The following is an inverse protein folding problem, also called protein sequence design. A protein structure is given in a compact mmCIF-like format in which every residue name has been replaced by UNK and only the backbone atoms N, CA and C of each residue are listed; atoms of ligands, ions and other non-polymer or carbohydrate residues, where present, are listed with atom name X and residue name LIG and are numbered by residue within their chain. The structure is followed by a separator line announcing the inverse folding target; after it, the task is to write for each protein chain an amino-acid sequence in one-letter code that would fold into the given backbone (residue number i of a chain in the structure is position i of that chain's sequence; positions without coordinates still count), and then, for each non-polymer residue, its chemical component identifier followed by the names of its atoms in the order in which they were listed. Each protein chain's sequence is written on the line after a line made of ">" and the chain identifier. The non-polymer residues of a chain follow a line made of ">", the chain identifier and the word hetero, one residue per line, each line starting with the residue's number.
data_IF_274549200903
#
_entry.id   IF_274549200903
#
_cell.length_a   1.000
_cell.length_b   1.000
_cell.length_c   1.000
_cell.angle_alpha   90.00
_cell.angle_beta   90.00
_cell.angle_gamma   90.00
#
_symmetry.space_group_name_H-M   'P 1'
#
loop_
_entity.id
_entity.type
_entity.pdbx_description
1 polymer ?
#
# COMPACT_ATOMS: atom_id res chain seq x y z
N UNK A 1 -16.05 12.99 -34.15
CA UNK A 1 -15.06 14.37 -33.11
C UNK A 1 -14.64 13.65 -31.81
N UNK A 2 -12.83 13.38 -32.02
CA UNK A 2 -11.80 12.45 -30.90
C UNK A 2 -12.38 13.55 -29.46
N UNK A 3 -13.09 13.30 -28.67
CA UNK A 3 -13.32 13.78 -27.11
C UNK A 3 -11.40 14.00 -26.89
N UNK A 4 -10.84 14.95 -26.89
CA UNK A 4 -9.70 15.19 -26.15
C UNK A 4 -9.69 14.20 -24.72
N UNK A 5 -9.46 13.12 -24.19
CA UNK A 5 -8.99 12.44 -23.03
C UNK A 5 -8.17 13.71 -22.45
N UNK A 6 -7.89 14.16 -21.32
CA UNK A 6 -7.00 15.29 -20.95
C UNK A 6 -5.92 14.19 -20.64
N UNK A 7 -4.66 14.19 -20.63
CA UNK A 7 -3.66 13.97 -20.53
C UNK A 7 -3.30 14.61 -19.40
N UNK A 8 -3.78 13.46 -18.01
CA UNK A 8 -3.84 14.10 -16.87
C UNK A 8 -2.06 14.38 -16.67
N UNK A 9 -1.32 15.17 -16.82
CA UNK A 9 0.36 15.20 -16.83
C UNK A 9 0.66 15.21 -15.09
N UNK A 10 0.30 14.27 -14.72
CA UNK A 10 0.77 14.14 -13.32
C UNK A 10 1.13 12.07 -13.29
N UNK A 11 1.76 12.30 -12.91
CA UNK A 11 2.27 10.51 -12.90
C UNK A 11 1.18 9.61 -12.00
N UNK A 12 0.62 8.47 -12.76
CA UNK A 12 -0.32 7.79 -12.74
C UNK A 12 -0.01 7.04 -11.17
N UNK A 13 -0.66 7.41 -10.36
CA UNK A 13 -0.03 6.75 -8.86
C UNK A 13 -1.47 5.71 -9.08
N UNK A 14 -0.77 4.44 -8.67
CA UNK A 14 -1.62 3.10 -8.24
C UNK A 14 -1.13 3.13 -6.60
N UNK A 15 -2.13 2.24 -6.05
CA UNK A 15 -2.18 1.73 -4.59
C UNK A 15 -2.39 0.18 -4.64
N UNK A 16 -1.40 -0.82 -4.43
CA UNK A 16 -1.61 -1.91 -4.05
C UNK A 16 -1.06 -2.34 -2.38
N UNK A 17 -2.02 -3.33 -2.44
CA UNK A 17 -1.70 -4.07 -1.13
C UNK A 17 -0.98 -5.23 -1.37
N UNK A 18 0.51 -5.66 -1.00
CA UNK A 18 1.32 -6.53 -1.00
C UNK A 18 1.29 -7.72 0.40
N UNK A 19 0.97 -8.92 0.06
CA UNK A 19 0.88 -9.79 0.92
C UNK A 19 1.78 -10.57 1.03
N UNK A 20 1.98 -11.58 1.96
CA UNK A 20 3.10 -12.72 1.46
C UNK A 20 2.97 -13.54 0.35
N UNK A 21 1.08 -13.94 0.55
CA UNK A 21 0.76 -14.61 -0.77
C UNK A 21 0.54 -13.92 -2.26
N UNK A 22 -0.07 -12.82 -2.42
CA UNK A 22 -0.59 -12.31 -3.14
C UNK A 22 -0.35 -10.54 -3.15
N UNK A 23 -0.27 -9.76 -4.27
CA UNK A 23 -0.48 -8.64 -4.30
C UNK A 23 -2.14 -8.38 -5.26
N UNK A 24 -2.64 -7.55 -4.35
CA UNK A 24 -3.93 -7.03 -4.76
C UNK A 24 -4.15 -5.46 -4.90
N UNK A 25 -4.15 -4.79 -6.30
CA UNK A 25 -5.10 -3.48 -6.77
C UNK A 25 -5.97 -3.16 -5.73
N UNK A 26 -6.07 -1.85 -4.66
CA UNK A 26 -6.67 -1.54 -4.19
C UNK A 26 -7.04 -0.13 -4.67
N UNK A 27 -8.22 0.45 -4.21
CA UNK A 27 -9.23 1.39 -4.67
C UNK A 27 -8.92 2.20 -3.50
N UNK A 28 -7.64 2.87 -3.00
CA UNK A 28 -7.90 3.76 -2.06
C UNK A 28 -6.79 5.17 -3.15
N UNK A 29 -7.55 6.35 -2.19
CA UNK A 29 -6.72 7.77 -2.83
C UNK A 29 -5.54 7.65 -2.50
N UNK A 30 -4.09 7.64 -3.69
CA UNK A 30 -3.22 7.42 -3.39
C UNK A 30 -2.64 9.36 -2.44
N UNK A 31 -3.68 10.13 -2.45
CA UNK A 31 -2.87 11.49 -2.36
C UNK A 31 -3.30 11.09 -0.59
N UNK A 32 -4.63 10.65 -0.18
CA UNK A 32 -4.63 10.46 1.40
C UNK A 32 -3.28 9.26 1.69
N UNK A 33 -2.87 8.31 1.66
CA UNK A 33 -1.96 7.82 1.82
C UNK A 33 -1.06 8.52 1.95
N UNK A 34 -0.35 9.04 0.73
CA UNK A 34 0.92 10.01 0.62
C UNK A 34 0.68 11.20 1.72
N UNK A 35 -0.51 11.58 2.25
CA UNK A 35 -0.20 12.72 2.98
C UNK A 35 -0.43 12.10 4.64
N UNK A 36 -0.79 10.91 4.84
CA UNK A 36 -0.72 10.33 5.49
C UNK A 36 0.24 10.08 6.93
N UNK A 37 1.17 10.58 8.12
CA UNK A 37 2.28 10.65 8.32
C UNK A 37 2.48 9.87 10.12
N UNK A 38 0.59 9.71 10.27
CA UNK A 38 0.87 9.37 11.40
C UNK A 38 -0.02 7.64 11.65
N UNK A 39 -0.23 7.36 12.64
CA UNK A 39 -0.37 5.89 13.10
C UNK A 39 -1.96 5.63 13.17
N UNK A 40 -2.46 6.82 13.51
CA UNK A 40 -3.96 7.10 13.75
C UNK A 40 -4.81 7.15 12.18
N UNK A 41 -3.61 8.03 11.17
CA UNK A 41 -4.38 7.81 9.63
C UNK A 41 -4.53 6.91 8.66
N UNK A 42 -3.18 5.92 9.76
CA UNK A 42 -2.60 5.02 8.36
C UNK A 42 -3.92 3.73 8.96
N UNK A 43 -4.48 3.72 10.21
CA UNK A 43 -5.41 3.10 10.88
C UNK A 43 -6.99 3.46 10.24
N UNK A 44 -6.79 4.61 10.05
CA UNK A 44 -8.62 5.24 9.21
C UNK A 44 -8.22 4.78 7.83
N UNK A 45 -6.84 4.72 7.03
CA UNK A 45 -7.01 4.40 5.75
C UNK A 45 -7.28 2.60 5.41
N UNK A 46 -6.53 1.68 6.51
CA UNK A 46 -7.15 0.50 7.06
C UNK A 46 -8.61 0.11 6.71
N UNK A 47 -9.27 0.91 7.81
CA UNK A 47 -10.46 0.40 7.83
C UNK A 47 -11.24 0.93 6.75
N UNK A 48 -11.10 1.69 5.95
CA UNK A 48 -11.97 2.10 5.00
C UNK A 48 -11.71 1.66 3.36
N UNK A 49 -10.25 1.42 3.19
CA UNK A 49 -9.47 0.83 1.98
C UNK A 49 -9.34 -0.73 2.28
N UNK A 50 -8.62 -1.48 3.32
CA UNK A 50 -8.05 -2.66 3.32
C UNK A 50 -9.09 -3.79 4.05
N UNK A 51 -9.55 -2.96 4.95
CA UNK A 51 -10.94 -4.12 6.10
C UNK A 51 -11.38 -5.32 5.60
N UNK A 52 -12.29 -4.65 4.47
CA UNK A 52 -12.71 -6.03 3.27
C UNK A 52 -11.66 -6.69 2.55
N UNK A 53 -10.60 -5.90 2.34
CA UNK A 53 -9.80 -6.78 1.28
C UNK A 53 -9.13 -8.00 1.84
N UNK A 54 -8.72 -7.87 3.00
CA UNK A 54 -7.83 -8.51 3.87
C UNK A 54 -8.87 -9.25 4.71
N UNK A 55 -10.38 -8.78 5.44
CA UNK A 55 -10.69 -9.86 6.14
C UNK A 55 -10.51 -9.96 7.36
N UNK A 56 -9.54 -8.58 8.19
CA UNK A 56 -9.13 -8.69 9.33
C UNK A 56 -10.12 -7.30 10.15
N UNK A 57 -10.58 -7.59 10.69
CA UNK A 57 -11.14 -6.58 12.12
C UNK A 57 -9.94 -5.52 12.51
N UNK A 58 -10.16 -4.29 12.93
CA UNK A 58 -9.05 -3.02 12.54
C UNK A 58 -8.68 -3.48 13.62
N UNK A 59 -9.26 -3.43 15.12
CA UNK A 59 -9.03 -3.69 16.14
C UNK A 59 -7.72 -5.42 16.41
N UNK A 60 -7.52 -5.73 15.58
CA UNK A 60 -6.48 -6.63 15.39
C UNK A 60 -5.33 -6.00 14.88
N UNK A 61 -5.34 -4.89 14.31
CA UNK A 61 -4.34 -4.38 13.35
C UNK A 61 -3.65 -3.87 14.19
N UNK A 62 -2.14 -3.90 14.00
CA UNK A 62 -1.22 -2.53 14.14
C UNK A 62 0.03 -2.09 13.05
N UNK A 63 -0.18 -1.06 13.09
CA UNK A 63 0.91 0.26 11.99
C UNK A 63 2.22 -0.59 12.44
N UNK A 64 2.91 -1.02 11.88
CA UNK A 64 4.40 -1.20 11.97
C UNK A 64 5.47 -0.01 11.70
N UNK A 65 5.29 0.50 10.44
CA UNK A 65 5.71 2.04 9.97
C UNK A 65 5.29 1.97 8.71
N UNK A 66 5.45 3.30 9.20
CA UNK A 66 4.81 4.52 7.39
C UNK A 66 6.45 5.12 7.35
N UNK A 67 6.65 5.24 5.72
CA UNK A 67 7.64 5.42 5.16
C UNK A 67 7.42 5.70 3.87
N UNK A 68 8.69 6.99 3.74
CA UNK A 68 8.52 7.45 2.19
C UNK A 68 9.62 6.94 1.82
N UNK A 69 9.77 6.65 0.65
CA UNK A 69 11.04 5.87 -0.51
C UNK A 69 10.70 6.64 -1.06
N UNK A 70 11.79 6.34 -1.96
CA UNK A 70 12.33 7.51 -3.41
C UNK A 70 11.47 7.32 -4.45
N UNK A 71 10.59 6.33 -4.17
CA UNK A 71 9.68 6.34 -5.48
C UNK A 71 8.22 5.75 -5.14
N UNK A 72 7.67 6.22 -4.13
CA UNK A 72 6.57 6.19 -3.55
C UNK A 72 6.77 6.32 -2.06
N UNK A 73 5.54 5.37 -1.51
CA UNK A 73 4.91 5.27 0.37
C UNK A 73 4.71 4.33 0.72
N UNK A 74 5.30 3.41 1.99
CA UNK A 74 4.99 2.58 2.27
C UNK A 74 4.23 2.18 3.99
N UNK A 75 3.09 1.88 3.97
CA UNK A 75 2.16 1.69 5.45
C UNK A 75 2.34 -0.10 5.45
N UNK A 76 3.23 -0.36 6.99
CA UNK A 76 3.28 -1.60 7.15
C UNK A 76 2.48 -2.13 7.90
N UNK A 77 0.86 -2.71 7.91
CA UNK A 77 0.30 -3.08 8.69
C UNK A 77 1.00 -4.53 9.07
N UNK A 78 0.25 -5.02 10.74
CA UNK A 78 0.70 -6.64 10.85
C UNK A 78 -0.72 -6.84 11.81
N UNK A 79 -1.18 -8.30 11.86
CA UNK A 79 -1.91 -8.88 12.17
C UNK A 79 -1.97 -10.25 12.40
N UNK A 80 -2.21 -11.36 13.37
CA UNK A 80 -1.85 -12.82 13.75
C UNK A 80 -0.76 -12.94 12.95
N UNK A 81 0.71 -12.53 13.30
CA UNK A 81 1.92 -12.52 12.67
C UNK A 81 2.34 -12.59 11.29
N UNK A 82 1.00 -12.09 10.16
CA UNK A 82 1.31 -11.53 9.18
C UNK A 82 1.58 -10.36 9.04
N UNK A 83 2.13 -9.53 7.94
CA UNK A 83 2.29 -8.44 7.52
C UNK A 83 1.71 -7.74 5.99
N UNK A 84 1.14 -6.91 5.82
CA UNK A 84 0.70 -6.36 4.86
C UNK A 84 1.25 -5.08 4.84
N UNK A 85 1.77 -5.06 3.31
CA UNK A 85 2.19 -3.54 2.86
C UNK A 85 1.38 -2.77 2.09
N UNK A 86 0.89 -1.58 2.78
CA UNK A 86 0.59 -0.85 1.43
C UNK A 86 1.15 -0.09 0.88
N UNK A 87 1.36 -0.03 -0.66
CA UNK A 87 2.02 0.88 -1.36
C UNK A 87 1.53 1.30 -2.15
N UNK A 88 1.94 2.81 -2.11
CA UNK A 88 1.36 3.97 -3.59
C UNK A 88 2.88 4.39 -4.00
N UNK A 89 2.58 3.87 -5.19
CA UNK A 89 3.79 4.26 -6.34
C UNK A 89 3.40 4.66 -7.31
N UNK A 90 4.32 5.19 -8.56
CA UNK A 90 3.96 4.48 -9.92
C UNK A 90 3.54 3.27 -10.68
N UNK A 91 2.73 3.08 -12.19
CA UNK A 91 2.61 2.12 -12.75
C UNK A 91 3.73 1.82 -13.14
N UNK A 92 4.93 2.23 -13.27
CA UNK A 92 6.52 1.79 -13.96
C UNK A 92 7.22 1.40 -12.76
N UNK A 93 6.61 1.11 -11.78
CA UNK A 93 7.31 0.70 -10.80
C UNK A 93 6.22 -0.59 -9.81
N UNK A 94 7.03 -1.53 -9.41
CA UNK A 94 6.70 -2.55 -8.65
C UNK A 94 6.31 -2.28 -6.80
N UNK A 95 5.32 -2.50 -6.82
CA UNK A 95 5.06 -2.36 -5.28
C UNK A 95 5.57 -3.22 -4.56
N UNK A 96 6.26 -4.27 -4.83
CA UNK A 96 6.74 -5.67 -3.90
C UNK A 96 8.29 -5.09 -4.27
N UNK A 97 8.50 -3.96 -4.76
CA UNK A 97 10.27 -3.86 -4.46
C UNK A 97 10.02 -2.94 -3.55
N UNK A 98 9.11 -2.07 -3.59
CA UNK A 98 9.39 -0.90 -2.46
C UNK A 98 8.78 -1.33 -1.03
N UNK A 99 8.13 -2.32 -1.30
CA UNK A 99 7.53 -2.99 0.12
C UNK A 99 8.63 -3.93 0.69
N UNK A 100 9.57 -4.03 0.11
CA UNK A 100 10.85 -5.13 0.72
C UNK A 100 12.11 -4.02 0.69
N UNK A 101 12.26 -2.98 0.29
CA UNK A 101 13.11 -1.81 1.08
C UNK A 101 12.75 -1.36 2.44
N UNK A 102 11.24 -1.81 3.02
CA UNK A 102 11.13 -1.47 3.68
C UNK A 102 10.63 -2.61 4.69
N UNK A 103 10.43 -3.84 4.54
CA UNK A 103 9.76 -4.84 5.84
C UNK A 103 10.21 -5.88 4.43
N UNK A 104 10.53 -7.25 5.26
CA UNK A 104 11.45 -8.57 4.47
C UNK A 104 9.74 -9.53 4.33
N UNK A 105 8.96 -8.82 3.71
CA UNK A 105 7.57 -9.46 3.41
C UNK A 105 8.02 -10.95 2.98
N UNK A 106 8.83 -10.10 1.15
CA UNK A 106 8.70 -11.48 0.29
C UNK A 106 9.95 -12.21 -0.09
N UNK A 107 11.07 -12.14 1.20
CA UNK A 107 12.57 -12.87 1.33
C UNK A 107 12.11 -13.79 2.29
N UNK A 108 11.63 -14.67 1.65
CA UNK A 108 11.39 -16.39 2.38
C UNK A 108 11.07 -17.39 1.03
N UNK A 109 11.71 -17.23 -0.06
CA UNK A 109 12.25 -18.15 -1.23
C UNK A 109 12.72 -19.35 0.01
N UNK A 110 12.38 -20.80 0.07
CA UNK A 110 12.77 -21.72 1.10
C UNK A 110 14.10 -22.20 0.51
N UNK A 111 15.19 -22.22 0.73
CA UNK A 111 16.41 -23.02 0.32
C UNK A 111 16.82 -23.36 1.55
#
# INVERSE_FOLDING_TARGET
>A
MYRNIPEAEGASLKTELITRDSVYAVYCDPEEILECNDYACALEIYSTCLADVTGIDINNIRVETIKFVRKGKVIVYAANNNRYCLCVHRYDISGIELCEEVTQICNQKSS
#
